data_IF_490553061488
#
_entry.id   IF_490553061488
#
_cell.length_a   1.000
_cell.length_b   1.000
_cell.length_c   1.000
_cell.angle_alpha   90.00
_cell.angle_beta   90.00
_cell.angle_gamma   90.00
#
_symmetry.space_group_name_H-M   'P 1'
#
loop_
_entity.id
_entity.type
_entity.pdbx_description
1 polymer ?
#
# COMPACT_ATOMS: atom_id res chain seq x y z
N UNK A 1 29.66 -6.62 -12.64
CA UNK A 1 28.19 -7.32 -12.18
C UNK A 1 27.39 -6.31 -12.56
N UNK A 2 26.21 -7.43 -13.44
CA UNK A 2 25.15 -6.67 -14.54
C UNK A 2 24.12 -7.25 -13.80
N UNK A 3 23.09 -6.22 -13.53
CA UNK A 3 22.03 -6.05 -12.42
C UNK A 3 21.12 -6.68 -13.25
N UNK A 4 20.71 -8.31 -13.16
CA UNK A 4 19.83 -8.94 -13.84
C UNK A 4 18.45 -8.19 -14.08
N UNK A 5 17.82 -7.90 -15.45
CA UNK A 5 16.94 -7.12 -15.60
C UNK A 5 15.57 -8.35 -15.43
N UNK A 6 14.65 -8.06 -14.05
CA UNK A 6 13.90 -8.36 -13.63
C UNK A 6 12.99 -8.42 -14.83
N UNK A 7 12.49 -9.72 -15.52
CA UNK A 7 11.93 -9.84 -16.68
C UNK A 7 9.98 -9.36 -16.21
N UNK A 8 9.75 -8.35 -16.51
CA UNK A 8 8.24 -8.01 -16.41
C UNK A 8 7.75 -9.53 -17.07
N UNK A 9 7.38 -9.99 -16.19
CA UNK A 9 6.35 -11.21 -16.65
C UNK A 9 4.45 -10.90 -17.02
N UNK A 10 4.81 -10.63 -18.16
CA UNK A 10 3.06 -9.88 -18.64
C UNK A 10 2.87 -11.31 -18.69
N UNK A 11 1.76 -11.04 -17.52
CA UNK A 11 0.64 -12.07 -16.64
C UNK A 11 -0.22 -11.71 -18.15
N UNK A 12 -0.57 -13.41 -18.32
CA UNK A 12 -0.93 -14.21 -19.64
C UNK A 12 -2.59 -13.59 -19.20
N UNK A 13 -3.16 -13.06 -20.64
CA UNK A 13 -4.74 -12.60 -20.20
C UNK A 13 -5.38 -13.87 -19.61
N UNK A 14 -6.15 -13.23 -18.55
CA UNK A 14 -6.76 -13.84 -17.14
C UNK A 14 -6.07 -14.36 -16.02
N UNK A 15 -4.92 -13.74 -15.65
CA UNK A 15 -4.34 -14.09 -14.61
C UNK A 15 -4.82 -12.95 -13.70
N UNK A 16 -5.14 -12.80 -12.60
CA UNK A 16 -5.40 -11.84 -11.47
C UNK A 16 -3.70 -11.43 -11.17
N UNK A 17 -3.99 -10.24 -10.84
CA UNK A 17 -2.82 -9.06 -11.03
C UNK A 17 -2.15 -9.19 -9.37
N UNK A 18 -3.16 -10.08 -8.62
CA UNK A 18 -3.20 -9.88 -7.10
C UNK A 18 -3.79 -11.51 -6.76
N UNK A 19 -3.89 -12.50 -6.02
CA UNK A 19 -3.87 -13.51 -5.69
C UNK A 19 -3.47 -14.52 -4.36
N UNK A 20 -4.47 -14.27 -3.46
CA UNK A 20 -4.37 -14.82 -2.08
C UNK A 20 -5.90 -15.74 -2.00
N UNK A 21 -5.02 -17.22 -1.84
CA UNK A 21 -6.07 -18.79 -1.55
C UNK A 21 -5.48 -19.13 -0.58
N UNK A 22 -6.46 -19.26 0.36
CA UNK A 22 -6.75 -19.92 1.83
C UNK A 22 -5.34 -19.62 2.59
N UNK A 23 -5.19 -18.38 3.21
CA UNK A 23 -4.59 -17.68 3.58
C UNK A 23 -4.87 -17.84 5.38
N UNK A 24 -3.57 -18.29 5.76
CA UNK A 24 -4.00 -18.59 7.13
C UNK A 24 -2.81 -17.78 7.96
N UNK A 25 -3.42 -17.10 8.99
CA UNK A 25 -1.91 -16.80 9.80
C UNK A 25 -2.11 -16.92 11.51
N UNK A 26 -1.35 -17.27 12.18
CA UNK A 26 -1.35 -17.48 13.41
C UNK A 26 -0.06 -16.71 14.26
N UNK A 27 -0.24 -16.43 15.44
CA UNK A 27 0.92 -16.02 16.34
C UNK A 27 1.10 -16.40 17.49
N UNK A 28 2.23 -16.82 18.44
CA UNK A 28 2.34 -17.55 19.57
C UNK A 28 2.29 -16.23 20.21
N UNK A 29 0.68 -16.27 21.31
CA UNK A 29 0.54 -15.56 22.51
C UNK A 29 0.77 -16.52 23.63
N UNK A 30 2.30 -16.46 24.37
CA UNK A 30 2.35 -17.06 24.97
C UNK A 30 2.64 -18.41 24.96
N UNK A 31 1.67 -19.69 25.67
CA UNK A 31 1.01 -20.53 25.53
C UNK A 31 0.26 -21.25 24.70
N UNK A 32 -0.51 -20.01 24.45
CA UNK A 32 -1.67 -19.70 23.68
C UNK A 32 -1.46 -19.57 21.92
N UNK A 33 -2.14 -20.14 20.42
CA UNK A 33 -1.86 -19.85 19.49
C UNK A 33 -3.20 -18.58 19.13
N UNK A 34 -3.08 -17.60 18.50
CA UNK A 34 -4.15 -16.82 17.81
C UNK A 34 -4.04 -17.31 16.42
N UNK A 35 -4.95 -17.51 16.28
CA UNK A 35 -5.50 -17.73 14.61
C UNK A 35 -6.37 -16.55 14.09
N UNK A 36 -5.14 -15.53 13.46
CA UNK A 36 -5.68 -14.03 13.63
C UNK A 36 -6.18 -14.20 11.91
N UNK A 37 -6.02 -14.55 10.66
CA UNK A 37 -6.36 -14.61 9.78
C UNK A 37 -7.05 -16.33 8.86
N UNK A 38 -8.17 -16.69 8.87
CA UNK A 38 -8.98 -18.03 8.19
C UNK A 38 -9.07 -17.91 6.97
N UNK A 39 -8.21 -18.67 6.06
CA UNK A 39 -8.89 -19.34 5.15
C UNK A 39 -9.23 -18.07 3.95
N UNK A 40 -8.49 -16.90 3.93
CA UNK A 40 -8.36 -16.11 3.38
C UNK A 40 -8.04 -15.70 1.78
N UNK A 41 -9.67 -15.77 1.26
CA UNK A 41 -9.43 -15.80 -0.26
C UNK A 41 -10.00 -13.93 -0.92
N UNK A 42 -8.36 -13.73 -1.69
CA UNK A 42 -8.85 -12.40 -2.01
C UNK A 42 -8.10 -11.92 -3.73
N UNK A 43 -8.36 -11.87 -4.29
CA UNK A 43 -7.94 -11.53 -5.90
C UNK A 43 -8.15 -10.22 -6.42
N UNK A 44 -7.64 -9.56 -7.27
CA UNK A 44 -7.93 -8.24 -7.39
C UNK A 44 -7.05 -7.86 -8.89
N UNK A 45 -7.83 -7.20 -9.44
CA UNK A 45 -7.24 -7.12 -11.42
C UNK A 45 -6.49 -5.95 -11.17
N UNK A 46 -5.46 -5.76 -11.98
CA UNK A 46 -4.88 -4.33 -12.30
C UNK A 46 -5.69 -3.55 -12.25
N UNK A 47 -5.30 -2.21 -11.86
CA UNK A 47 -6.18 -0.91 -11.96
C UNK A 47 -6.77 -0.91 -11.26
N UNK A 48 -7.62 -1.71 -10.29
CA UNK A 48 -8.37 -2.27 -9.34
C UNK A 48 -8.47 -1.13 -8.12
N UNK A 49 -9.53 -0.32 -7.88
CA UNK A 49 -9.65 0.19 -6.22
C UNK A 49 -10.21 -0.93 -5.23
N UNK A 50 -9.78 -1.58 -4.87
CA UNK A 50 -10.46 -2.39 -3.44
C UNK A 50 -10.47 -1.07 -1.84
N UNK A 51 -11.22 -1.72 -1.63
CA UNK A 51 -10.86 -1.43 -0.06
C UNK A 51 -11.29 -2.64 1.28
N UNK A 52 -10.54 -2.75 2.09
CA UNK A 52 -10.80 -3.89 3.23
C UNK A 52 -11.23 -3.09 4.12
N UNK A 53 -12.72 -2.90 4.43
CA UNK A 53 -13.19 -2.96 5.69
C UNK A 53 -13.73 -3.61 6.88
N UNK A 54 -13.31 -2.83 8.27
CA UNK A 54 -13.32 -4.09 9.45
C UNK A 54 -13.07 -3.16 11.02
N UNK A 55 -13.89 -3.79 11.93
CA UNK A 55 -13.66 -3.18 12.96
C UNK A 55 -12.05 -3.31 13.50
N UNK A 56 -11.29 -2.53 14.43
CA UNK A 56 -10.36 -2.98 15.22
C UNK A 56 -10.49 -3.84 15.76
N UNK A 57 -8.93 -4.67 15.29
CA UNK A 57 -9.16 -5.99 15.86
C UNK A 57 -9.36 -7.19 15.20
N UNK A 58 -10.02 -6.94 14.01
CA UNK A 58 -10.61 -7.87 13.36
C UNK A 58 -9.41 -9.05 12.07
N UNK A 59 -8.19 -8.22 12.39
CA UNK A 59 -6.66 -8.60 11.34
C UNK A 59 -6.49 -8.22 10.29
N UNK A 60 -6.98 -6.70 9.96
CA UNK A 60 -6.94 -5.75 8.81
C UNK A 60 -5.03 -5.73 8.70
N UNK A 61 -4.57 -5.26 10.23
CA UNK A 61 -2.70 -4.87 9.92
C UNK A 61 -2.22 -5.90 9.51
N UNK A 62 -2.53 -7.54 10.05
CA UNK A 62 -1.90 -8.62 9.82
C UNK A 62 -2.20 -9.09 7.86
N UNK A 63 -3.42 -8.74 7.77
CA UNK A 63 -3.79 -8.84 5.86
C UNK A 63 -2.87 -7.75 5.39
N UNK A 64 -2.59 -6.55 6.08
CA UNK A 64 -2.23 -5.71 4.91
C UNK A 64 -0.05 -5.96 5.01
N UNK A 65 0.16 -6.76 6.37
CA UNK A 65 1.62 -6.68 6.40
C UNK A 65 2.16 -8.19 5.52
N UNK A 66 0.85 -8.88 5.48
CA UNK A 66 1.34 -10.20 4.36
C UNK A 66 1.01 -9.64 2.62
N UNK A 67 0.44 -8.64 2.88
CA UNK A 67 -0.24 -8.48 1.02
C UNK A 67 1.39 -7.49 0.94
N UNK A 68 1.77 -6.70 1.74
CA UNK A 68 2.63 -5.86 1.82
C UNK A 68 4.87 -6.81 1.60
N UNK A 69 4.39 -8.39 2.00
CA UNK A 69 5.45 -8.88 2.10
C UNK A 69 6.33 -8.08 3.32
N UNK A 70 5.39 -7.69 4.20
CA UNK A 70 6.51 -7.35 5.62
C UNK A 70 6.04 -8.65 6.70
N UNK A 71 5.02 -9.82 6.23
CA UNK A 71 4.65 -10.80 6.85
C UNK A 71 4.97 -11.86 5.79
N UNK A 72 5.22 -13.27 6.75
CA UNK A 72 4.50 -14.20 5.99
C UNK A 72 3.23 -14.93 6.09
N UNK A 73 2.58 -15.49 5.47
CA UNK A 73 1.62 -16.29 5.66
C UNK A 73 2.04 -17.42 5.97
N UNK A 74 1.49 -18.26 7.20
CA UNK A 74 1.34 -19.98 7.96
C UNK A 74 1.24 -20.99 6.93
N UNK A 75 0.37 -20.88 5.78
CA UNK A 75 -0.82 -21.34 5.25
C UNK A 75 -1.11 -20.50 4.00
N UNK A 76 -1.43 -21.73 2.86
CA UNK A 76 -2.14 -20.83 1.59
C UNK A 76 -1.24 -20.69 0.67
N UNK A 77 -1.53 -20.31 -0.26
CA UNK A 77 -1.07 -19.60 -1.53
C UNK A 77 -1.13 -18.03 -2.09
N UNK A 78 0.15 -17.05 -2.38
CA UNK A 78 0.03 -15.73 -2.29
C UNK A 78 0.87 -15.53 -3.83
N UNK A 79 -0.03 -14.68 -4.81
CA UNK A 79 0.73 -14.71 -6.14
C UNK A 79 0.48 -13.06 -6.63
N UNK A 80 1.72 -12.47 -6.92
CA UNK A 80 1.66 -10.82 -6.95
C UNK A 80 2.36 -11.06 -8.79
N UNK A 81 1.31 -10.47 -9.64
CA UNK A 81 1.62 -10.23 -10.87
C UNK A 81 2.68 -12.47 -11.13
N UNK A 82 1.83 -12.90 -10.93
CA UNK A 82 2.27 -14.18 -11.47
C UNK A 82 3.58 -14.58 -10.85
N UNK A 83 3.76 -14.40 -9.82
CA UNK A 83 4.97 -14.57 -8.78
C UNK A 83 4.30 -15.28 -7.59
N UNK A 84 4.96 -16.75 -6.85
CA UNK A 84 4.39 -17.06 -5.72
C UNK A 84 5.54 -16.30 -4.86
N UNK A 85 4.52 -15.62 -3.66
CA UNK A 85 5.23 -14.82 -2.37
C UNK A 85 5.85 -15.96 -1.27
N UNK A 86 5.24 -17.13 -1.09
CA UNK A 86 5.72 -17.73 0.07
C UNK A 86 6.93 -18.53 0.25
N UNK A 87 7.48 -18.65 -1.03
CA UNK A 87 8.49 -19.31 -1.22
C UNK A 87 10.18 -18.65 -1.16
N UNK A 88 9.51 -17.25 -1.16
CA UNK A 88 10.58 -16.56 -1.39
C UNK A 88 11.74 -15.76 -0.04
N UNK A 89 13.25 -15.62 -0.17
CA UNK A 89 13.79 -15.39 0.44
C UNK A 89 13.47 -13.62 1.44
N UNK A 90 14.12 -13.68 2.36
CA UNK A 90 13.67 -11.96 2.89
C UNK A 90 14.06 -11.15 1.92
N UNK A 91 15.74 -11.23 1.16
CA UNK A 91 16.14 -10.46 0.24
C UNK A 91 15.38 -10.68 -0.81
N UNK A 92 14.27 -11.33 -1.77
CA UNK A 92 13.39 -11.32 -2.46
C UNK A 92 12.29 -10.60 -2.26
N UNK A 93 11.81 -11.09 -1.07
CA UNK A 93 10.58 -10.12 -0.54
C UNK A 93 10.74 -8.20 -0.08
N UNK A 94 12.12 -8.23 0.00
CA UNK A 94 12.81 -6.35 0.20
C UNK A 94 12.70 -6.07 -0.91
N UNK A 95 13.34 -6.90 -2.36
CA UNK A 95 12.92 -6.11 -3.46
C UNK A 95 11.61 -5.92 -3.86
N UNK A 96 10.93 -6.98 -3.80
CA UNK A 96 9.09 -6.87 -4.05
C UNK A 96 9.27 -5.47 -3.11
N UNK A 97 8.89 -5.90 -1.92
CA UNK A 97 8.41 -4.23 -1.42
C UNK A 97 8.57 -2.81 -1.82
N UNK A 98 10.50 -3.37 -2.20
CA UNK A 98 11.13 -1.81 -2.94
C UNK A 98 10.49 -0.69 -4.28
N UNK A 99 10.44 -2.07 -4.93
CA UNK A 99 9.80 -1.83 -5.98
C UNK A 99 8.64 -1.89 -6.95
N UNK A 100 7.79 -2.91 -6.35
CA UNK A 100 6.76 -3.25 -6.35
C UNK A 100 5.19 -2.47 -5.91
N UNK A 101 5.55 -2.25 -4.45
CA UNK A 101 4.67 -2.19 -3.35
C UNK A 101 4.95 -0.37 -2.81
N UNK A 102 3.99 0.50 -2.93
CA UNK A 102 4.08 1.59 -2.21
C UNK A 102 3.26 1.67 -1.12
N UNK A 103 3.85 2.35 -0.35
CA UNK A 103 3.01 1.98 1.56
C UNK A 103 2.38 3.20 1.83
N UNK A 104 1.33 3.48 2.51
CA UNK A 104 1.03 4.80 2.53
C UNK A 104 0.11 4.34 4.04
N UNK A 105 0.72 4.96 5.29
CA UNK A 105 0.36 4.84 6.42
C UNK A 105 -0.28 5.48 7.04
N UNK A 106 -1.67 5.65 8.40
CA UNK A 106 -2.27 6.67 8.74
C UNK A 106 -1.17 7.57 9.74
N UNK A 107 -0.36 7.57 10.03
CA UNK A 107 0.49 8.23 10.82
C UNK A 107 1.77 8.95 9.93
N UNK A 108 1.64 8.88 8.28
CA UNK A 108 2.55 9.51 7.44
C UNK A 108 3.84 8.81 7.64
N UNK A 109 4.17 8.34 8.75
CA UNK A 109 5.80 8.31 9.29
C UNK A 109 6.96 8.99 8.61
N UNK A 110 6.83 9.98 8.28
CA UNK A 110 7.87 10.77 7.44
C UNK A 110 9.23 10.50 8.84
N UNK A 111 11.17 10.61 8.50
CA UNK A 111 11.71 10.82 9.45
C UNK A 111 11.73 12.41 9.75
N UNK A 112 11.53 12.37 10.92
CA UNK A 112 11.42 14.07 11.31
C UNK A 112 12.56 14.83 11.14
N UNK A 113 13.47 14.57 10.69
CA UNK A 113 14.56 15.13 10.67
C UNK A 113 14.84 15.43 9.03
N UNK A 114 14.18 14.37 8.32
CA UNK A 114 14.51 14.66 6.87
C UNK A 114 13.58 16.18 6.22
N UNK A 115 13.62 16.49 5.25
CA UNK A 115 12.93 17.39 4.73
C UNK A 115 11.83 16.51 3.62
N UNK A 116 10.72 17.43 3.26
CA UNK A 116 9.90 16.61 2.43
C UNK A 116 10.78 15.71 1.74
N UNK A 117 11.66 16.67 0.49
CA UNK A 117 12.29 16.29 -0.24
C UNK A 117 13.09 14.88 0.33
N UNK A 118 13.60 14.82 0.99
CA UNK A 118 14.43 13.94 1.45
C UNK A 118 13.95 12.70 1.63
N UNK A 119 12.55 12.96 2.22
CA UNK A 119 11.36 11.82 2.51
C UNK A 119 11.54 10.61 1.29
N UNK A 120 11.25 12.27 0.56
CA UNK A 120 10.45 11.14 -0.55
C UNK A 120 11.47 10.91 -1.91
N UNK A 121 12.92 11.14 -1.46
CA UNK A 121 14.06 10.63 -2.13
C UNK A 121 14.33 9.17 -1.62
N UNK A 122 14.14 8.59 -0.36
CA UNK A 122 14.60 7.70 0.42
C UNK A 122 14.24 6.17 -0.45
N UNK A 123 13.39 5.58 -0.70
CA UNK A 123 13.14 3.99 -1.74
C UNK A 123 13.75 4.51 -2.64
N UNK A 124 13.94 5.65 -3.54
CA UNK A 124 14.97 5.72 -4.53
C UNK A 124 16.49 5.22 -4.25
N UNK A 125 17.08 5.40 -2.79
CA UNK A 125 18.36 5.33 -1.92
C UNK A 125 18.46 3.69 -2.50
N UNK A 126 17.28 3.07 -1.75
CA UNK A 126 17.10 1.55 -1.70
C UNK A 126 17.31 0.92 -2.95
N UNK A 127 16.90 1.98 -4.24
CA UNK A 127 16.78 1.45 -5.45
C UNK A 127 17.68 1.48 -6.75
N UNK A 128 18.90 2.07 -5.23
CA UNK A 128 20.35 2.45 -6.32
C UNK A 128 19.91 3.52 -7.10
N UNK A 129 19.20 4.45 -6.97
CA UNK A 129 19.15 5.39 -8.15
C UNK A 129 20.12 6.54 -7.64
N UNK A 130 20.53 6.92 -8.41
CA UNK A 130 21.54 7.95 -8.66
C UNK A 130 21.24 9.51 -8.13
N UNK A 131 21.94 10.32 -7.13
CA UNK A 131 21.73 11.45 -6.37
C UNK A 131 20.90 12.53 -7.67
N UNK A 132 21.19 12.86 -8.45
CA UNK A 132 21.47 14.27 -9.32
C UNK A 132 19.94 13.11 -9.83
N UNK A 133 19.52 11.73 -10.34
CA UNK A 133 17.68 11.80 -10.70
C UNK A 133 16.89 11.09 -9.50
N UNK A 134 17.19 11.00 -8.23
CA UNK A 134 16.54 11.05 -6.98
C UNK A 134 15.79 12.50 -6.44
N UNK A 135 16.89 13.12 -7.23
CA UNK A 135 16.27 14.58 -6.73
C UNK A 135 15.39 15.19 -7.69
N UNK A 136 15.69 14.81 -8.94
CA UNK A 136 14.75 15.15 -10.20
C UNK A 136 13.13 14.21 -9.86
N UNK A 137 13.16 12.92 -9.51
CA UNK A 137 11.75 12.13 -9.36
C UNK A 137 11.65 12.86 -8.15
N UNK A 138 12.16 13.37 -6.70
CA UNK A 138 11.26 13.23 -5.53
C UNK A 138 10.73 15.01 -5.68
N UNK A 139 11.48 15.86 -6.64
CA UNK A 139 10.71 17.03 -6.76
C UNK A 139 9.36 17.05 -7.82
N UNK A 140 9.26 16.72 -8.82
CA UNK A 140 8.42 15.91 -9.51
C UNK A 140 7.10 15.11 -9.22
N UNK A 141 7.34 13.86 -8.16
CA UNK A 141 6.44 13.61 -7.26
C UNK A 141 5.82 15.22 -6.38
N UNK A 142 6.63 15.58 -5.32
CA UNK A 142 6.43 16.86 -4.70
C UNK A 142 5.65 17.65 -5.35
N UNK A 143 5.66 18.20 -6.29
CA UNK A 143 5.34 18.82 -7.33
C UNK A 143 3.99 18.41 -8.01
N UNK A 144 3.66 17.17 -7.96
CA UNK A 144 2.47 16.37 -8.44
C UNK A 144 1.13 16.35 -7.44
N UNK A 145 1.71 16.45 -5.80
CA UNK A 145 1.16 16.73 -4.69
C UNK A 145 0.72 17.68 -4.09
N UNK A 146 1.00 18.74 -4.98
CA UNK A 146 1.08 20.42 -4.39
C UNK A 146 1.80 20.76 -3.92
N UNK A 147 3.18 20.18 -3.42
CA UNK A 147 4.12 20.88 -2.19
C UNK A 147 5.30 21.35 -2.98
N UNK A 148 5.35 22.17 -3.97
CA UNK A 148 6.46 22.35 -4.48
C UNK A 148 7.15 23.56 -4.04
N UNK A 149 6.16 24.41 -2.79
CA UNK A 149 6.72 25.46 -2.15
C UNK A 149 7.53 24.54 -1.17
N UNK A 150 6.82 23.50 -0.48
CA UNK A 150 6.61 23.01 1.06
C UNK A 150 8.38 21.70 0.77
N UNK A 151 9.19 21.29 -0.09
CA UNK A 151 10.49 20.60 -0.65
C UNK A 151 11.02 20.35 0.36
N UNK A 152 11.66 22.14 0.86
CA UNK A 152 12.52 22.37 2.08
C UNK A 152 12.64 21.89 3.35
N UNK A 153 10.76 22.10 3.87
CA UNK A 153 10.34 21.69 5.21
C UNK A 153 10.52 20.64 5.93
N UNK A 154 10.91 20.24 7.15
CA UNK A 154 10.50 18.95 7.75
C UNK A 154 9.20 18.84 8.72
N UNK A 155 9.16 17.64 7.99
CA UNK A 155 7.51 17.38 9.23
C UNK A 155 7.04 18.11 9.54
N UNK A 156 7.80 18.36 10.92
CA UNK A 156 7.01 19.51 11.94
C UNK A 156 7.08 20.96 11.62
N UNK A 157 7.19 21.21 10.33
CA UNK A 157 6.81 22.29 9.34
C UNK A 157 5.37 22.48 8.85
N UNK A 158 5.11 21.33 8.78
CA UNK A 158 3.85 20.43 7.50
C UNK A 158 2.72 20.45 8.55
N UNK A 159 1.61 20.73 7.60
CA UNK A 159 0.18 20.15 8.23
C UNK A 159 -0.14 18.54 8.42
N UNK A 160 -1.24 17.80 9.12
CA UNK A 160 -1.12 16.68 8.89
C UNK A 160 -1.48 16.34 7.53
N UNK A 161 -1.98 17.22 6.96
CA UNK A 161 -2.59 16.94 5.18
C UNK A 161 -1.28 16.64 4.36
N UNK A 162 -0.81 17.96 4.76
CA UNK A 162 1.03 18.38 4.06
C UNK A 162 1.76 16.70 4.10
N UNK A 163 2.04 16.48 5.35
CA UNK A 163 2.50 15.21 5.56
C UNK A 163 2.64 14.21 4.85
N UNK A 164 0.75 13.96 4.91
CA UNK A 164 -0.01 12.88 3.91
C UNK A 164 0.51 12.76 2.50
N UNK A 165 0.22 13.93 2.12
CA UNK A 165 0.80 14.11 0.62
C UNK A 165 2.86 14.01 0.31
N UNK A 166 3.48 14.74 1.78
CA UNK A 166 5.02 14.03 1.52
C UNK A 166 4.81 12.17 1.38
N UNK A 167 3.88 11.66 2.05
CA UNK A 167 4.44 10.33 2.23
C UNK A 167 3.44 9.45 1.39
N UNK A 168 2.79 10.05 0.32
CA UNK A 168 1.72 9.49 -0.99
C UNK A 168 2.66 9.89 -2.13
N UNK A 169 3.61 10.97 -1.87
CA UNK A 169 4.17 11.09 -3.23
C UNK A 169 5.61 10.49 -2.85
N UNK A 170 6.18 10.13 -1.29
CA UNK A 170 7.40 8.91 -1.31
C UNK A 170 6.73 7.58 -1.77
N UNK A 171 5.37 7.08 -1.34
CA UNK A 171 5.33 6.05 -2.02
C UNK A 171 5.02 5.73 -3.36
N UNK A 172 4.53 7.05 -4.36
CA UNK A 172 4.69 7.05 -5.56
C UNK A 172 6.02 7.31 -6.81
N UNK A 173 7.12 7.60 -5.95
CA UNK A 173 8.41 7.94 -6.46
C UNK A 173 9.17 6.38 -7.05
N UNK A 174 8.95 5.51 -6.55
CA UNK A 174 9.52 4.64 -7.19
C UNK A 174 8.05 4.05 -8.09
N UNK A 175 7.58 4.63 -8.89
CA UNK A 175 6.78 3.61 -9.91
C UNK A 175 5.85 2.65 -9.03
N UNK A 176 5.46 2.10 -8.26
CA UNK A 176 5.09 0.96 -7.13
C UNK A 176 3.68 0.28 -8.11
N UNK A 177 3.54 -0.95 -8.53
CA UNK A 177 2.27 -1.47 -9.21
C UNK A 177 1.22 -1.42 -8.63
N UNK A 178 1.57 -1.88 -6.93
CA UNK A 178 0.32 -1.56 -5.99
C UNK A 178 0.28 -0.39 -4.96
N UNK A 179 -0.23 0.38 -4.86
CA UNK A 179 -0.54 0.78 -3.68
C UNK A 179 -1.01 0.27 -2.50
N UNK A 180 -0.51 0.34 -1.19
CA UNK A 180 -1.14 0.18 0.10
C UNK A 180 -0.97 1.01 1.26
N UNK A 181 -2.39 1.55 1.34
CA UNK A 181 -2.85 2.33 2.20
C UNK A 181 -3.73 1.94 3.32
N UNK A 182 -2.87 2.44 4.46
CA UNK A 182 -3.48 2.01 5.98
C UNK A 182 -4.14 3.14 6.41
N UNK A 183 -5.88 3.30 6.71
CA UNK A 183 -6.14 4.46 7.12
C UNK A 183 -5.74 5.78 6.81
N UNK A 184 -5.62 5.81 5.24
CA UNK A 184 -4.65 7.07 4.90
C UNK A 184 -5.42 8.35 5.25
N UNK A 185 -6.34 8.49 5.52
CA UNK A 185 -7.27 9.69 6.66
C UNK A 185 -7.89 9.64 8.07
N UNK A 186 -7.22 8.86 8.71
CA UNK A 186 -7.84 8.47 10.01
C UNK A 186 -7.10 9.95 10.89
N UNK A 187 -5.85 10.28 10.51
CA UNK A 187 -5.43 11.45 11.57
C UNK A 187 -5.90 12.75 10.84
N UNK A 188 -6.38 13.02 9.71
CA UNK A 188 -6.88 14.36 9.15
C UNK A 188 -8.24 14.60 9.48
N UNK A 189 -8.58 16.10 9.95
CA UNK A 189 -9.62 16.60 9.34
C UNK A 189 -10.61 16.38 7.87
N UNK A 190 -12.02 16.26 8.06
CA UNK A 190 -12.54 15.95 6.88
C UNK A 190 -12.36 16.84 5.74
N UNK A 191 -11.86 18.08 5.58
CA UNK A 191 -11.72 18.88 4.16
C UNK A 191 -10.07 17.95 3.32
N UNK A 192 -9.02 18.16 4.82
CA UNK A 192 -7.71 17.62 3.91
C UNK A 192 -8.28 16.14 3.62
N UNK A 193 -8.92 15.10 4.31
CA UNK A 193 -9.33 13.64 4.24
C UNK A 193 -10.04 13.45 2.80
N UNK A 194 -10.81 14.60 2.30
CA UNK A 194 -11.46 14.43 1.66
C UNK A 194 -10.65 14.81 -0.48
N UNK A 195 -9.68 15.80 0.46
CA UNK A 195 -8.53 16.06 -0.62
C UNK A 195 -7.45 15.11 -0.54
N UNK A 196 -7.38 14.31 0.19
CA UNK A 196 -6.42 13.25 -0.38
C UNK A 196 -7.06 11.71 -0.53
N UNK A 197 -8.49 11.65 -0.16
CA UNK A 197 -9.13 10.59 -0.97
C UNK A 197 -9.55 11.11 -2.76
N UNK A 198 -9.34 12.22 -2.73
CA UNK A 198 -9.86 12.72 -4.34
C UNK A 198 -8.84 12.48 -5.51
N UNK A 199 -6.98 12.53 -4.63
CA UNK A 199 -5.69 12.39 -4.89
C UNK A 199 -5.75 10.39 -5.42
N UNK A 200 -6.15 9.92 -4.27
CA UNK A 200 -6.83 8.06 -4.37
C UNK A 200 -7.17 7.92 -5.95
N UNK A 201 -8.49 8.46 -5.88
CA UNK A 201 -9.11 8.63 -7.17
C UNK A 201 -8.49 8.85 -8.38
N UNK A 202 -7.83 9.62 -8.40
CA UNK A 202 -6.79 10.20 -9.70
C UNK A 202 -6.06 9.34 -10.19
N UNK A 203 -5.40 8.78 -8.59
CA UNK A 203 -4.27 7.54 -9.18
C UNK A 203 -4.94 6.44 -9.65
N UNK A 204 -6.17 5.97 -8.87
CA UNK A 204 -7.01 5.12 -9.95
C UNK A 204 -7.12 5.44 -11.08
N UNK A 205 -8.10 6.62 -11.33
CA UNK A 205 -8.18 6.58 -12.83
C UNK A 205 -6.95 6.93 -13.78
N UNK A 206 -5.38 6.99 -13.41
CA UNK A 206 -4.56 6.62 -14.29
C UNK A 206 -4.14 5.06 -14.71
N UNK A 207 -5.08 4.39 -13.48
CA UNK A 207 -4.69 2.89 -13.68
C UNK A 207 -3.67 2.45 -12.83
N UNK A 208 -3.39 3.02 -11.72
CA UNK A 208 -2.88 2.37 -10.30
C UNK A 208 -3.66 1.73 -10.00
N UNK A 209 -3.14 0.04 -9.45
CA UNK A 209 -3.85 -0.48 -8.50
C UNK A 209 -3.70 -0.02 -6.79
N UNK A 210 -4.86 -0.28 -5.88
CA UNK A 210 -5.14 0.33 -5.00
C UNK A 210 -5.70 -0.42 -3.84
N UNK A 211 -5.06 -0.75 -2.76
CA UNK A 211 -5.52 -1.66 -1.33
C UNK A 211 -5.83 -0.50 -0.46
N UNK A 212 -6.93 -0.24 0.21
CA UNK A 212 -6.95 0.76 1.22
C UNK A 212 -7.83 -0.29 2.18
N UNK A 213 -6.88 -0.14 3.76
CA UNK A 213 -7.45 -0.65 4.71
C UNK A 213 -7.99 0.34 5.63
N UNK A 214 -9.50 0.24 6.07
CA UNK A 214 -10.06 1.26 7.00
C UNK A 214 -11.47 0.96 7.78
N UNK A 215 -11.63 1.60 8.51
CA UNK A 215 -12.73 0.91 9.82
C UNK A 215 -14.08 1.87 9.61
N UNK A 216 -13.60 3.08 8.79
CA UNK A 216 -15.10 3.85 7.94
C UNK A 216 -15.55 3.96 7.04
N UNK A 217 -16.63 3.33 6.89
CA UNK A 217 -17.59 3.26 5.85
C UNK A 217 -17.68 4.24 4.63
N UNK A 218 -17.65 5.27 5.31
CA UNK A 218 -17.62 6.59 3.67
C UNK A 218 -16.35 7.01 3.53
N UNK A 219 -15.01 6.35 3.47
CA UNK A 219 -14.20 6.05 3.22
C UNK A 219 -13.80 5.03 2.17
N UNK A 220 -14.52 3.81 2.47
CA UNK A 220 -14.72 2.70 2.26
C UNK A 220 -14.99 2.51 0.77
N UNK A 221 -16.58 3.80 0.72
CA UNK A 221 -17.13 3.40 -0.40
C UNK A 221 -16.56 4.40 -1.47
N UNK A 222 -15.07 4.98 -1.62
CA UNK A 222 -14.60 5.26 -2.79
C UNK A 222 -13.67 5.04 -3.21
N UNK A 223 -13.92 3.41 -2.87
CA UNK A 223 -13.03 2.14 -4.04
C UNK A 223 -13.99 1.64 -4.62
N UNK A 224 -13.86 1.22 -5.68
CA UNK A 224 -15.00 0.58 -6.62
C UNK A 224 -15.57 -1.40 -5.77
N UNK A 225 -14.78 -1.61 -5.19
CA UNK A 225 -14.92 -2.88 -4.71
C UNK A 225 -14.63 -2.84 -2.89
N UNK A 226 -15.59 -2.98 -2.57
CA UNK A 226 -15.44 -3.09 -0.74
C UNK A 226 -15.26 -4.54 -0.28
N UNK A 227 -14.80 -5.13 0.45
CA UNK A 227 -14.82 -6.28 1.17
C UNK A 227 -14.73 -6.11 3.03
N UNK A 228 -15.03 -7.10 3.61
CA UNK A 228 -15.47 -6.83 4.85
C UNK A 228 -14.62 -7.90 5.74
N UNK A 229 -13.78 -7.68 6.32
CA UNK A 229 -13.42 -8.65 7.37
C UNK A 229 -13.42 -8.24 9.31
N UNK A 230 -14.33 -9.67 9.35
CA UNK A 230 -14.77 -9.87 10.51
C UNK A 230 -13.81 -11.26 11.21
N UNK A 231 -13.49 -10.98 12.68
CA UNK A 231 -12.77 -12.21 13.22
C UNK A 231 -11.37 -12.79 12.56
N UNK A 232 -10.68 -12.21 11.64
CA UNK A 232 -10.02 -12.83 10.83
C UNK A 232 -10.67 -13.81 9.58
N UNK A 233 -12.12 -13.37 8.88
CA UNK A 233 -12.58 -13.80 8.07
C UNK A 233 -12.98 -12.96 7.02
N UNK A 234 -12.73 -13.23 5.78
CA UNK A 234 -12.90 -11.84 4.62
C UNK A 234 -14.45 -12.65 3.89
N UNK A 235 -15.04 -11.67 3.61
CA UNK A 235 -16.19 -11.36 2.78
C UNK A 235 -16.75 -10.50 2.17
N UNK A 236 -16.83 -10.80 0.90
CA UNK A 236 -17.16 -9.88 -0.52
C UNK A 236 -18.87 -9.53 0.40
N UNK A 237 -18.31 -7.51 0.38
CA UNK A 237 -19.58 -6.85 0.14
C UNK A 237 -19.79 -6.15 -0.64
N UNK A 238 -20.93 -6.11 -1.44
CA UNK A 238 -21.77 -6.21 -2.62
C UNK A 238 -20.90 -5.19 -3.11
N UNK A 239 -20.54 -4.94 -4.41
CA UNK A 239 -20.60 -3.90 -5.71
C UNK A 239 -21.42 -2.30 -4.40
N UNK A 240 -20.40 -1.32 -4.91
CA UNK A 240 -21.34 -0.12 -4.35
C UNK A 240 -21.54 0.79 -4.99
N UNK A 241 -21.89 0.05 -6.63
CA UNK A 241 -22.87 0.67 -7.43
C UNK A 241 -24.34 0.04 -7.69
N UNK A 242 -24.49 -0.76 -6.63
CA UNK A 242 -25.05 -2.12 -6.62
C UNK A 242 -26.52 -1.86 -5.80
N UNK A 243 -26.03 -0.53 -5.14
CA UNK A 243 -27.64 0.18 -4.07
C UNK A 243 -27.78 1.83 -4.23
#
# INVERSE_FOLDING_TARGET
MSIGAFNRVDTAPGSAFFKMEKINKYYQMGEEQAHILKDIDLSLDEGEFLSVLGPSGSGKSTLMNIIGCLDVANSGRYTLRGQEIEDLTEAELARIRSREIGFIFQNSQLLPRLTAQKNVELPLIYAGVTPSERKRRAREMLERVGLSDRMGHTPNQLSGGQQQRVAIARALVGNPTLLLADEPTGALDQKTGRQVMALFKELNDEGRTIIMITHDMNIAKNARRVVHIIDGELTEGGNVNDA
#
